data_IF_616741533179
#
_entry.id   IF_616741533179
#
_cell.length_a   1.000
_cell.length_b   1.000
_cell.length_c   1.000
_cell.angle_alpha   90.00
_cell.angle_beta   90.00
_cell.angle_gamma   90.00
#
_symmetry.space_group_name_H-M   'P 1'
#
loop_
_entity.id
_entity.type
_entity.pdbx_description
1 polymer ?
#
# COMPACT_ATOMS: atom_id res chain seq x y z
N UNK A 1 6.86 10.93 -21.73
CA UNK A 1 5.79 10.95 -19.72
C UNK A 1 5.17 9.51 -20.72
N UNK A 2 5.72 8.55 -21.11
CA UNK A 2 5.05 7.37 -21.46
C UNK A 2 4.22 7.11 -20.25
N UNK A 3 2.68 7.05 -20.08
CA UNK A 3 2.00 6.61 -19.70
C UNK A 3 1.31 5.45 -20.75
N UNK A 4 2.06 4.31 -20.76
CA UNK A 4 1.72 3.12 -21.15
C UNK A 4 0.90 2.72 -20.10
N UNK A 5 -0.37 2.57 -20.36
CA UNK A 5 -1.37 1.61 -19.87
C UNK A 5 -0.60 -0.03 -20.65
N UNK A 6 0.16 -0.22 -19.54
CA UNK A 6 1.03 -1.98 -19.97
C UNK A 6 -0.17 -2.89 -19.54
N UNK A 7 -0.71 -3.00 -20.59
CA UNK A 7 -1.38 -4.14 -20.56
C UNK A 7 -0.66 -5.49 -19.81
N UNK A 8 -1.02 -6.00 -19.16
CA UNK A 8 -0.79 -7.09 -18.34
C UNK A 8 0.67 -6.83 -17.37
N UNK A 9 1.44 -6.03 -17.44
CA UNK A 9 2.76 -6.39 -16.81
C UNK A 9 3.28 -5.08 -15.90
N UNK A 10 2.62 -4.11 -15.27
CA UNK A 10 2.50 -3.29 -14.62
C UNK A 10 2.10 -3.49 -13.07
N UNK A 11 2.37 -3.08 -12.26
CA UNK A 11 2.12 -2.61 -10.81
C UNK A 11 1.29 -2.91 -10.34
N UNK A 12 0.05 -1.80 -11.31
CA UNK A 12 -1.47 -1.86 -11.08
C UNK A 12 -2.50 -3.20 -11.30
N UNK A 13 -1.60 -4.12 -12.30
CA UNK A 13 -2.63 -5.21 -12.52
C UNK A 13 -2.26 -6.26 -11.57
N UNK A 14 -0.82 -6.40 -11.47
CA UNK A 14 -0.77 -7.54 -10.04
C UNK A 14 -0.95 -7.15 -8.77
N UNK A 15 -0.92 -5.66 -8.60
CA UNK A 15 -1.41 -5.19 -7.13
C UNK A 15 -3.27 -5.33 -7.09
N UNK A 16 -3.85 -5.60 -8.36
CA UNK A 16 -5.52 -5.52 -8.62
C UNK A 16 -5.45 -7.10 -8.57
N UNK A 17 -4.54 -8.06 -9.00
CA UNK A 17 -4.84 -9.06 -8.50
C UNK A 17 -5.04 -9.80 -7.27
N UNK A 18 -3.87 -8.91 -6.81
CA UNK A 18 -3.32 -9.75 -5.12
C UNK A 18 -4.59 -9.34 -4.21
N UNK A 19 -5.29 -7.55 -4.63
CA UNK A 19 -6.53 -7.32 -3.55
C UNK A 19 -7.74 -8.25 -3.80
N UNK A 20 -7.77 -8.50 -4.97
CA UNK A 20 -9.09 -10.01 -5.71
C UNK A 20 -8.97 -11.35 -5.22
N UNK A 21 -7.61 -11.24 -4.65
CA UNK A 21 -7.14 -12.46 -4.08
C UNK A 21 -7.18 -13.74 -5.65
N UNK A 22 -6.60 -13.29 -6.83
CA UNK A 22 -7.01 -13.71 -8.02
C UNK A 22 -5.05 -13.93 -8.21
N UNK A 23 -4.28 -13.51 -7.36
CA UNK A 23 -2.37 -13.57 -7.29
C UNK A 23 -2.07 -13.87 -5.86
N UNK A 24 -0.93 -14.65 -5.69
CA UNK A 24 -0.41 -14.14 -4.74
C UNK A 24 0.81 -13.01 -4.33
N UNK A 25 0.93 -12.46 -3.49
CA UNK A 25 1.17 -10.97 -3.14
C UNK A 25 2.84 -11.45 -3.36
N UNK A 26 3.23 -12.54 -3.58
CA UNK A 26 4.95 -12.76 -3.86
C UNK A 26 4.98 -12.00 -5.53
N UNK A 27 3.77 -12.05 -6.14
CA UNK A 27 4.34 -11.51 -7.39
C UNK A 27 4.79 -9.93 -7.60
N UNK A 28 4.33 -9.33 -6.42
CA UNK A 28 4.73 -7.93 -6.36
C UNK A 28 6.22 -7.78 -6.69
N UNK A 29 7.18 -8.53 -6.11
CA UNK A 29 8.22 -8.81 -6.25
C UNK A 29 8.75 -9.01 -7.87
N UNK A 30 8.43 -10.21 -8.22
CA UNK A 30 8.25 -9.81 -9.87
C UNK A 30 8.08 -8.94 -10.69
N UNK A 31 7.07 -8.28 -10.60
CA UNK A 31 6.50 -6.97 -11.35
C UNK A 31 7.55 -5.76 -11.31
N UNK A 32 8.16 -5.23 -9.95
CA UNK A 32 9.06 -4.75 -9.98
C UNK A 32 10.20 -4.87 -10.53
N UNK A 33 11.11 -6.51 -9.98
CA UNK A 33 11.87 -6.79 -10.64
C UNK A 33 11.61 -6.45 -12.06
N UNK A 34 10.91 -6.51 -12.77
CA UNK A 34 10.71 -6.25 -14.39
C UNK A 34 10.65 -5.17 -14.41
N UNK A 35 10.61 -4.34 -13.90
CA UNK A 35 10.12 -2.19 -14.60
C UNK A 35 11.89 -1.74 -13.71
N UNK A 36 12.61 -2.81 -13.78
CA UNK A 36 14.10 -2.55 -12.92
C UNK A 36 14.92 -1.27 -14.22
N UNK A 37 15.35 0.35 -13.75
CA UNK A 37 15.72 1.07 -14.40
C UNK A 37 14.61 1.98 -14.80
N UNK A 38 13.37 1.82 -14.64
CA UNK A 38 11.96 2.61 -15.05
C UNK A 38 11.03 2.75 -13.55
N UNK A 39 11.22 2.27 -12.87
CA UNK A 39 10.48 2.23 -11.73
C UNK A 39 10.38 3.74 -10.98
N UNK A 40 11.34 4.80 -11.24
CA UNK A 40 11.12 6.16 -10.42
C UNK A 40 10.64 6.94 -12.11
N UNK A 41 10.40 6.51 -13.17
CA UNK A 41 9.23 7.37 -13.81
C UNK A 41 8.23 6.69 -14.23
N UNK A 42 7.61 5.70 -13.49
CA UNK A 42 6.39 5.01 -13.08
C UNK A 42 5.37 5.87 -12.72
N UNK A 43 4.19 5.95 -12.81
CA UNK A 43 3.04 6.31 -11.81
C UNK A 43 2.24 5.15 -10.80
N UNK A 44 2.17 5.09 -10.09
CA UNK A 44 1.70 4.56 -9.52
C UNK A 44 0.61 4.64 -8.95
N UNK A 45 -0.67 4.35 -9.05
CA UNK A 45 -2.15 4.00 -8.94
C UNK A 45 -2.76 2.68 -8.52
N UNK A 46 -4.24 3.22 -8.13
CA UNK A 46 -5.14 2.00 -7.91
C UNK A 46 -6.41 1.84 -8.44
N UNK A 47 -6.63 3.26 -9.13
CA UNK A 47 -7.88 3.31 -9.81
C UNK A 47 -8.06 4.57 -10.92
N UNK A 48 -8.23 4.79 -11.66
CA UNK A 48 -8.15 5.68 -12.67
C UNK A 48 -9.50 5.39 -13.31
N UNK A 49 -9.54 6.78 -14.30
CA UNK A 49 -10.82 6.77 -15.40
C UNK A 49 -11.13 5.31 -16.37
N UNK A 50 -10.04 4.78 -16.61
CA UNK A 50 -10.34 3.39 -17.64
C UNK A 50 -10.83 2.19 -16.64
N UNK A 51 -10.08 2.53 -15.49
CA UNK A 51 -10.62 0.81 -14.78
C UNK A 51 -11.49 0.79 -13.78
N UNK A 52 -11.99 -0.57 -12.98
CA UNK A 52 -12.86 -0.34 -12.17
C UNK A 52 -12.48 0.00 -10.84
N UNK A 53 -13.68 0.82 -10.28
CA UNK A 53 -13.56 1.37 -8.69
C UNK A 53 -12.98 -0.09 -7.85
N UNK A 54 -12.29 0.17 -6.94
CA UNK A 54 -11.76 -1.09 -5.85
C UNK A 54 -13.06 -0.92 -5.22
N UNK A 55 -13.82 -0.36 -4.80
CA UNK A 55 -15.24 -0.57 -4.12
C UNK A 55 -16.28 -1.46 -4.95
N UNK A 56 -15.90 -1.32 -6.13
CA UNK A 56 -17.03 -1.63 -7.13
C UNK A 56 -16.88 -3.39 -7.19
N UNK A 57 -18.51 -3.98 -7.47
CA UNK A 57 -18.66 -5.25 -7.49
C UNK A 57 -17.52 -5.85 -8.38
N UNK A 58 -17.47 -5.24 -10.05
CA UNK A 58 -16.61 -5.65 -10.71
C UNK A 58 -14.98 -5.68 -9.88
N UNK A 59 -14.64 -4.86 -9.37
CA UNK A 59 -13.20 -5.25 -8.58
C UNK A 59 -12.77 -6.24 -7.13
N UNK A 60 -12.70 -5.48 -6.23
CA UNK A 60 -12.58 -5.89 -4.98
C UNK A 60 -14.08 -6.15 -4.09
N UNK A 61 -15.10 -5.42 -4.95
CA UNK A 61 -16.70 -4.93 -3.97
C UNK A 61 -16.43 -4.78 -2.69
N UNK A 62 -15.30 -3.93 -1.90
CA UNK A 62 -15.03 -3.26 -1.06
C UNK A 62 -13.66 -2.61 -0.92
N UNK A 63 -13.76 -1.33 -0.65
CA UNK A 63 -12.78 -0.24 -0.54
C UNK A 63 -11.22 -0.36 0.38
N UNK A 64 -11.25 -1.08 1.22
CA UNK A 64 -10.54 -2.34 2.25
C UNK A 64 -9.27 -2.60 1.93
N UNK A 65 -9.50 -3.37 0.70
CA UNK A 65 -8.18 -3.82 0.13
C UNK A 65 -7.21 -2.94 -0.59
N UNK A 66 -7.76 -2.06 -1.08
CA UNK A 66 -7.16 -0.91 -1.26
C UNK A 66 -5.80 -0.44 -0.24
N UNK A 67 -6.10 -0.32 0.95
CA UNK A 67 -5.44 0.25 1.86
C UNK A 67 -4.11 -0.44 1.79
N UNK A 68 -4.11 -1.73 1.75
CA UNK A 68 -2.36 -2.30 1.59
C UNK A 68 -1.60 -2.19 -0.24
N UNK A 69 -2.71 -2.05 -0.66
CA UNK A 69 -2.36 -1.67 -2.34
C UNK A 69 -1.79 -0.76 -2.40
N UNK A 70 -2.30 0.65 -1.89
CA UNK A 70 -1.78 2.20 -1.42
C UNK A 70 -0.12 2.01 -0.44
N UNK A 71 -0.50 1.33 0.75
CA UNK A 71 1.22 1.17 1.42
C UNK A 71 1.61 0.67 0.34
N UNK A 72 1.58 -0.64 -0.10
CA UNK A 72 2.89 -0.78 -1.84
C UNK A 72 3.23 0.59 -2.16
N UNK A 73 2.32 0.90 -3.23
CA UNK A 73 2.26 2.05 -4.36
C UNK A 73 3.08 2.96 -3.55
N UNK A 74 2.43 3.84 -2.36
CA UNK A 74 3.38 4.74 -1.95
C UNK A 74 4.86 4.93 -1.58
N UNK A 75 5.02 3.52 -1.00
CA UNK A 75 6.13 3.22 0.01
C UNK A 75 7.33 2.22 -0.74
N UNK A 76 6.87 1.53 -1.59
CA UNK A 76 8.16 0.83 -2.21
C UNK A 76 9.16 1.68 -3.30
N UNK A 77 9.18 2.92 -3.78
CA UNK A 77 10.05 3.46 -4.65
C UNK A 77 9.67 4.61 -4.00
N UNK A 78 10.32 5.57 -4.85
CA UNK A 78 10.40 7.40 -4.97
C UNK A 78 9.61 8.27 -6.41
N UNK A 79 9.00 6.94 -6.61
CA UNK A 79 7.38 7.70 -7.94
C UNK A 79 6.36 8.51 -7.51
N UNK A 80 6.02 9.30 -8.26
CA UNK A 80 4.42 9.89 -8.09
C UNK A 80 3.45 8.76 -7.98
N UNK A 81 2.46 8.94 -6.89
CA UNK A 81 1.73 8.29 -6.82
C UNK A 81 0.52 8.54 -6.87
N UNK A 82 -0.92 8.17 -7.52
CA UNK A 82 -1.95 9.05 -7.75
C UNK A 82 -3.10 7.88 -6.94
N UNK A 83 -3.83 9.06 -6.49
CA UNK A 83 -5.16 9.11 -6.09
C UNK A 83 -6.41 9.62 -7.08
N UNK A 84 -7.27 8.36 -7.72
CA UNK A 84 -8.13 8.79 -8.32
C UNK A 84 -9.67 9.73 -7.12
N UNK A 85 -9.62 10.54 -8.22
CA UNK A 85 -11.21 11.10 -7.09
C UNK A 85 -12.43 10.46 -6.50
N UNK A 86 -12.19 10.46 -5.21
CA UNK A 86 -13.04 9.49 -4.74
C UNK A 86 -12.98 8.06 -3.80
N UNK A 87 -11.43 8.03 -4.58
CA UNK A 87 -10.98 6.37 -4.05
C UNK A 87 -10.92 5.92 -2.64
N UNK A 88 -10.45 7.95 -2.10
CA UNK A 88 -10.06 7.61 -0.37
C UNK A 88 -11.53 7.29 0.47
N UNK A 89 -12.14 7.94 -0.70
CA UNK A 89 -14.32 7.73 -0.20
C UNK A 89 -14.79 6.11 -0.15
N UNK A 90 -13.88 5.87 -0.95
CA UNK A 90 -14.51 4.21 -0.84
C UNK A 90 -15.45 4.54 -2.39
N UNK A 91 -15.56 5.23 -3.27
CA UNK A 91 -16.40 5.37 -4.65
C UNK A 91 -16.76 4.28 -5.26
N UNK A 92 -18.36 3.65 -5.21
CA UNK A 92 -18.28 1.99 -5.85
C UNK A 92 -18.40 2.27 -7.38
N UNK A 93 -18.58 3.36 -8.13
CA UNK A 93 -18.89 3.30 -9.65
C UNK A 93 -20.17 2.84 -9.90
N UNK A 94 -21.27 2.58 -8.98
CA UNK A 94 -21.99 1.83 -9.17
C UNK A 94 -23.76 2.11 -9.91
N UNK A 95 -23.07 3.47 -10.27
CA UNK A 95 -24.11 4.36 -10.73
C UNK A 95 -23.91 4.31 -12.54
N UNK A 96 -24.83 5.33 -12.97
CA UNK A 96 -24.31 5.38 -14.36
C UNK A 96 -23.69 6.06 -14.99
N UNK A 97 -22.53 6.52 -14.38
CA UNK A 97 -21.22 7.34 -14.43
C UNK A 97 -20.25 6.64 -15.33
N UNK A 98 -20.05 5.42 -15.66
CA UNK A 98 -19.05 4.92 -16.17
C UNK A 98 -19.51 5.01 -17.70
N UNK A 99 -18.76 4.54 -19.14
CA UNK A 99 -18.51 4.62 -20.28
C UNK A 99 -19.54 3.95 -21.05
N UNK A 100 -20.07 2.77 -20.20
CA UNK A 100 -21.02 1.37 -20.28
C UNK A 100 -21.78 1.29 -19.40
N UNK A 101 -22.20 2.55 -18.91
CA UNK A 101 -23.40 1.96 -17.24
C UNK A 101 -22.89 1.46 -16.73
N UNK A 102 -23.29 1.41 -15.71
CA UNK A 102 -23.07 0.38 -14.11
C UNK A 102 -22.34 -0.35 -14.34
N UNK A 103 -20.88 -0.18 -14.63
CA UNK A 103 -19.45 -1.39 -14.77
C UNK A 103 -18.55 -1.14 -13.84
N UNK A 104 -19.10 -0.38 -12.80
CA UNK A 104 -18.08 -0.33 -12.09
C UNK A 104 -16.81 0.68 -12.18
N UNK A 105 -17.05 1.56 -13.22
CA UNK A 105 -15.89 3.13 -13.67
C UNK A 105 -16.55 4.32 -13.16
N UNK A 106 -16.02 5.42 -13.52
CA UNK A 106 -16.54 6.80 -13.21
C UNK A 106 -15.73 7.81 -14.21
N UNK A 107 -16.41 8.71 -15.12
CA UNK A 107 -16.08 9.52 -15.86
C UNK A 107 -15.30 10.79 -14.88
N UNK A 108 -13.94 11.45 -15.41
CA UNK A 108 -13.48 12.59 -14.91
C UNK A 108 -14.28 13.68 -15.22
N UNK A 109 -15.72 13.38 -16.61
CA UNK A 109 -16.53 14.38 -17.05
C UNK A 109 -17.54 15.01 -15.79
N UNK A 110 -18.27 13.46 -15.07
CA UNK A 110 -19.04 13.81 -14.49
C UNK A 110 -19.18 13.42 -12.86
N UNK A 111 -18.01 14.05 -12.42
CA UNK A 111 -17.36 13.88 -11.31
C UNK A 111 -18.14 14.36 -9.77
N UNK A 112 -19.33 15.68 -10.58
CA UNK A 112 -20.52 16.00 -9.55
C UNK A 112 -21.24 15.03 -9.08
N UNK A 113 -21.58 14.50 -9.86
CA UNK A 113 -22.20 13.19 -9.61
C UNK A 113 -22.29 12.59 -9.16
N UNK A 114 -20.73 11.83 -8.54
CA UNK A 114 -20.52 11.07 -7.78
C UNK A 114 -20.94 11.53 -5.99
N UNK A 115 -21.79 10.36 -5.93
CA UNK A 115 -22.58 10.95 -3.82
C UNK A 115 -21.73 10.55 -3.26
N UNK A 116 -20.43 10.07 -3.08
CA UNK A 116 -19.41 10.19 -2.27
C UNK A 116 -18.65 11.44 -2.18
N UNK A 117 -18.20 12.14 -3.61
CA UNK A 117 -17.94 13.29 -3.25
C UNK A 117 -18.65 14.45 -3.21
N UNK A 118 -19.86 14.45 -3.56
CA UNK A 118 -21.24 15.54 -2.95
C UNK A 118 -21.06 15.46 -1.41
N UNK A 119 -21.01 14.03 -1.04
CA UNK A 119 -21.27 13.96 0.43
C UNK A 119 -19.46 14.97 1.30
N UNK A 120 -18.98 14.74 0.45
CA UNK A 120 -17.39 15.15 0.95
C UNK A 120 -17.41 16.84 0.91
N UNK A 121 -18.20 17.00 -0.47
CA UNK A 121 -18.40 18.66 -0.79
C UNK A 121 -19.00 19.03 0.34
N UNK A 122 -20.38 18.69 1.03
CA UNK A 122 -21.07 19.27 1.32
C UNK A 122 -22.01 20.45 1.45
N UNK A 123 -22.35 20.46 0.22
CA UNK A 123 -22.95 21.83 -0.25
C UNK A 123 -21.99 23.08 -0.34
N UNK A 124 -21.06 22.88 -0.96
CA UNK A 124 -19.96 24.05 -0.68
C UNK A 124 -18.92 24.14 0.61
N UNK A 125 -19.48 23.45 1.92
CA UNK A 125 -18.47 23.56 3.18
C UNK A 125 -16.99 22.84 2.80
N UNK A 126 -16.76 21.75 2.01
CA UNK A 126 -15.80 21.21 1.47
C UNK A 126 -15.08 20.39 2.84
N UNK A 127 -16.06 19.99 4.07
CA UNK A 127 -16.08 19.75 5.73
C UNK A 127 -15.96 17.67 5.82
N UNK A 128 -16.51 17.42 4.32
CA UNK A 128 -17.05 15.95 4.50
C UNK A 128 -18.01 15.89 5.61
N UNK A 129 -18.92 16.72 5.90
CA UNK A 129 -19.87 16.62 7.14
C UNK A 129 -20.81 15.57 6.65
N UNK A 130 -21.50 15.23 5.57
CA UNK A 130 -22.22 14.12 4.87
C UNK A 130 -21.47 12.89 4.79
N UNK A 131 -20.22 12.57 4.96
CA UNK A 131 -19.71 11.11 4.84
C UNK A 131 -20.37 10.38 5.95
N UNK A 132 -20.00 9.36 5.50
CA UNK A 132 -20.75 8.17 6.81
C UNK A 132 -19.14 7.87 7.59
N UNK A 133 -19.23 7.14 8.69
CA UNK A 133 -18.15 6.73 9.52
C UNK A 133 -16.79 5.86 9.11
N UNK A 134 -17.24 5.27 8.07
CA UNK A 134 -17.07 4.19 7.03
C UNK A 134 -15.97 5.12 6.68
N UNK A 135 -15.96 6.17 5.68
CA UNK A 135 -15.68 6.66 4.46
C UNK A 135 -14.62 7.90 5.15
N UNK A 136 -14.65 8.36 6.15
CA UNK A 136 -14.22 9.43 7.18
C UNK A 136 -12.96 8.80 7.31
N UNK A 137 -13.43 7.16 8.17
CA UNK A 137 -12.09 6.17 8.64
C UNK A 137 -11.07 6.07 7.32
N UNK A 138 -11.61 5.80 6.35
CA UNK A 138 -11.00 5.34 5.14
C UNK A 138 -9.86 6.45 4.58
N UNK A 139 -10.72 8.01 4.27
CA UNK A 139 -10.18 9.04 3.77
C UNK A 139 -8.98 9.11 5.20
N UNK A 140 -9.15 9.06 6.52
CA UNK A 140 -8.20 9.57 6.99
C UNK A 140 -6.70 8.21 7.43
N UNK A 141 -7.01 7.25 6.49
CA UNK A 141 -5.98 6.19 6.60
C UNK A 141 -5.41 6.36 5.12
N UNK A 142 -5.79 6.91 4.21
CA UNK A 142 -5.12 7.08 2.87
C UNK A 142 -4.32 8.62 2.95
N UNK A 143 -5.28 9.68 4.15
CA UNK A 143 -4.42 11.01 4.26
C UNK A 143 -3.05 10.37 5.06
N UNK A 144 -3.17 9.82 5.99
CA UNK A 144 -1.91 9.28 6.65
C UNK A 144 -0.91 8.51 5.82
N UNK A 145 -1.44 7.42 5.15
CA UNK A 145 -0.25 6.94 4.70
C UNK A 145 0.59 8.00 3.62
N UNK A 146 -0.30 8.63 3.16
CA UNK A 146 0.51 9.92 2.08
C UNK A 146 0.91 10.88 3.07
N UNK A 147 0.59 11.46 3.84
CA UNK A 147 1.66 12.03 4.54
C UNK A 147 2.55 11.78 5.07
N UNK A 148 2.94 9.71 5.35
CA UNK A 148 3.55 9.28 5.72
C UNK A 148 5.22 9.01 4.59
N UNK A 149 4.38 8.71 3.81
CA UNK A 149 5.27 8.45 1.89
C UNK A 149 5.76 10.12 2.05
N UNK A 150 4.96 11.07 2.07
CA UNK A 150 5.60 12.13 1.49
C UNK A 150 7.02 13.15 2.69
N UNK A 151 6.73 12.91 3.87
CA UNK A 151 6.92 13.56 5.37
C UNK A 151 8.83 12.46 5.21
N UNK A 152 8.85 10.94 5.27
CA UNK A 152 9.95 10.21 5.81
C UNK A 152 10.97 10.02 4.89
N UNK A 153 12.24 10.32 5.47
CA UNK A 153 13.02 10.26 4.26
C UNK A 153 13.62 8.92 3.79
N UNK A 154 12.96 8.04 4.83
CA UNK A 154 13.32 6.31 4.41
C UNK A 154 12.59 6.19 3.80
N UNK A 155 11.29 6.41 3.01
CA UNK A 155 10.88 6.77 1.90
C UNK A 155 11.13 7.14 0.92
N UNK A 156 11.57 8.59 1.04
CA UNK A 156 11.51 9.56 -0.09
C UNK A 156 13.34 9.49 -0.89
N UNK A 157 13.80 9.20 -0.07
CA UNK A 157 15.32 8.75 -0.33
C UNK A 157 16.09 7.63 0.13
N UNK A 158 15.58 7.01 0.82
CA UNK A 158 16.09 5.40 0.91
C UNK A 158 16.13 4.58 0.12
N UNK A 159 16.89 3.76 0.00
CA UNK A 159 17.44 2.51 -0.47
C UNK A 159 15.98 1.29 -0.38
N UNK A 160 15.62 0.78 -1.67
CA UNK A 160 14.88 -0.38 -1.26
C UNK A 160 15.11 -1.67 -1.27
N UNK A 161 14.90 -2.78 -0.27
CA UNK A 161 15.45 -4.19 -0.17
C UNK A 161 14.08 -4.81 -0.67
N UNK A 162 13.84 -5.91 -0.82
CA UNK A 162 12.99 -7.09 -1.34
C UNK A 162 13.21 -8.22 -0.15
N UNK A 163 12.03 -8.55 0.73
CA UNK A 163 12.39 -9.80 1.79
C UNK A 163 11.54 -10.50 1.66
N UNK A 164 10.63 -10.37 0.64
CA UNK A 164 9.87 -12.02 -0.06
C UNK A 164 10.70 -12.94 -0.41
N UNK A 165 11.98 -12.99 -0.77
CA UNK A 165 12.34 -14.11 -1.33
C UNK A 165 12.66 -14.82 0.06
N UNK A 166 13.09 -14.41 1.61
CA UNK A 166 13.69 -14.97 2.37
C UNK A 166 12.17 -15.46 3.53
N UNK A 167 11.20 -15.11 2.51
CA UNK A 167 9.74 -15.01 3.56
C UNK A 167 9.06 -16.30 2.39
N UNK A 168 9.42 -16.58 1.56
CA UNK A 168 8.92 -17.66 0.31
C UNK A 168 7.87 -18.69 1.13
N UNK A 169 8.71 -19.60 1.62
CA UNK A 169 9.12 -20.77 1.99
C UNK A 169 8.73 -20.36 4.25
N UNK A 170 8.37 -19.93 4.26
CA UNK A 170 8.58 -19.56 6.17
C UNK A 170 7.09 -19.78 6.62
N UNK A 171 7.29 -20.57 7.35
CA UNK A 171 5.65 -21.04 7.57
C UNK A 171 4.62 -20.30 8.60
N UNK A 172 5.48 -19.49 8.85
CA UNK A 172 4.57 -18.21 9.57
C UNK A 172 4.84 -17.20 9.10
N UNK A 173 4.57 -16.95 7.97
CA UNK A 173 4.44 -15.83 6.74
C UNK A 173 3.27 -16.33 5.22
N UNK A 174 2.26 -16.04 5.19
CA UNK A 174 1.49 -16.23 3.84
C UNK A 174 1.67 -15.54 2.80
N UNK A 175 3.06 -16.07 1.97
CA UNK A 175 3.35 -15.01 0.85
C UNK A 175 2.34 -15.17 -0.50
N UNK A 176 0.87 -15.42 -0.09
CA UNK A 176 -0.33 -14.98 -1.21
C UNK A 176 -0.91 -14.25 -0.74
N UNK A 177 -1.19 -14.04 0.64
CA UNK A 177 -1.95 -12.58 1.13
C UNK A 177 -0.89 -11.70 2.27
N UNK A 178 0.26 -11.75 2.26
CA UNK A 178 1.36 -10.93 3.02
C UNK A 178 2.58 -10.28 2.08
N UNK A 179 2.79 -8.99 2.24
CA UNK A 179 4.25 -8.56 1.22
C UNK A 179 4.77 -7.63 2.08
N UNK A 180 6.38 -7.85 2.30
CA UNK A 180 7.50 -7.27 3.22
C UNK A 180 8.34 -6.71 2.32
N UNK A 181 8.71 -5.49 2.86
CA UNK A 181 10.10 -5.42 2.44
C UNK A 181 10.58 -3.94 3.27
N UNK A 182 11.89 -3.35 3.30
CA UNK A 182 12.71 -2.42 3.91
C UNK A 182 13.20 -1.34 2.99
N UNK A 183 13.32 -0.53 4.03
CA UNK A 183 13.84 0.96 2.78
C UNK A 183 14.66 1.23 4.22
N UNK A 184 16.04 2.04 3.69
CA UNK A 184 17.37 2.45 4.57
C UNK A 184 17.70 3.77 4.10
N UNK A 185 17.40 5.08 5.32
CA UNK A 185 18.33 5.91 4.97
C UNK A 185 18.67 6.02 6.35
N UNK A 186 20.24 6.67 6.02
CA UNK A 186 21.31 6.58 7.18
C UNK A 186 21.38 5.93 8.52
N UNK A 187 20.55 6.56 9.55
CA UNK A 187 20.74 5.34 11.10
C UNK A 187 18.82 5.14 11.08
N UNK A 188 18.17 5.11 9.94
CA UNK A 188 16.42 4.64 10.28
C UNK A 188 16.69 3.78 9.43
N UNK A 189 16.16 2.27 9.45
CA UNK A 189 15.07 1.22 8.44
C UNK A 189 13.89 1.03 9.14
N UNK A 190 13.17 1.00 7.53
CA UNK A 190 11.42 0.92 7.74
C UNK A 190 11.56 -0.45 7.24
N UNK A 191 10.87 -1.29 8.45
CA UNK A 191 10.45 -2.11 8.07
C UNK A 191 8.55 -2.02 7.55
N UNK A 192 8.48 -2.17 6.49
CA UNK A 192 6.96 -2.37 5.68
C UNK A 192 6.16 -4.27 5.68
N UNK A 193 5.22 -3.98 6.10
CA UNK A 193 4.86 -5.49 6.51
C UNK A 193 3.41 -4.96 5.79
N UNK A 194 2.41 -5.50 4.98
CA UNK A 194 1.16 -5.63 4.71
C UNK A 194 0.23 -6.96 4.35
N UNK A 195 -0.79 -6.88 4.84
CA UNK A 195 -1.56 -7.72 4.77
C UNK A 195 -3.05 -7.58 4.02
N UNK A 196 -3.27 -8.52 2.46
CA UNK A 196 -4.17 -8.41 2.34
C UNK A 196 -5.20 -9.30 2.50
N UNK A 197 -4.99 -9.81 3.74
CA UNK A 197 -5.95 -11.04 4.28
C UNK A 197 -7.26 -9.76 4.88
N UNK A 198 -8.61 -10.50 4.98
CA UNK A 198 -9.77 -9.69 5.90
C UNK A 198 -9.37 -10.25 6.99
N UNK A 199 -8.87 -11.17 7.79
CA UNK A 199 -7.88 -11.04 9.26
C UNK A 199 -7.26 -10.83 9.68
N UNK A 200 -7.04 -10.44 10.95
CA UNK A 200 -5.91 -9.81 11.59
C UNK A 200 -4.93 -10.96 12.04
N UNK A 201 -3.55 -10.71 11.30
CA UNK A 201 -2.60 -11.90 11.03
C UNK A 201 -1.65 -11.80 11.91
N UNK A 202 -0.98 -12.93 12.56
CA UNK A 202 0.30 -12.44 13.88
C UNK A 202 1.80 -13.14 12.73
N UNK A 203 2.42 -12.61 12.09
CA UNK A 203 3.22 -13.33 11.29
C UNK A 203 4.98 -13.34 12.08
N UNK A 204 5.68 -13.66 11.73
CA UNK A 204 6.98 -13.96 11.55
C UNK A 204 8.34 -13.53 10.85
N UNK A 205 8.64 -12.59 10.59
CA UNK A 205 9.90 -12.02 9.20
C UNK A 205 11.33 -12.50 9.60
N UNK A 206 11.54 -13.34 8.41
CA UNK A 206 12.94 -13.86 8.46
C UNK A 206 13.40 -12.34 7.99
N UNK A 207 14.33 -12.23 8.77
CA UNK A 207 15.20 -11.00 8.18
C UNK A 207 17.16 -11.73 8.22
N UNK A 208 17.34 -11.41 6.70
CA UNK A 208 18.17 -12.68 6.74
C UNK A 208 19.72 -11.34 6.78
N UNK A 209 20.92 -12.20 7.08
CA UNK A 209 22.25 -11.60 7.04
C UNK A 209 22.74 -11.08 6.05
N UNK A 210 21.78 -11.31 5.04
CA UNK A 210 22.22 -10.33 3.49
C UNK A 210 21.79 -9.01 3.42
N UNK A 211 20.77 -9.18 4.17
CA UNK A 211 19.78 -8.01 4.43
C UNK A 211 20.62 -6.75 5.53
N UNK A 212 21.00 -7.69 6.83
CA UNK A 212 22.19 -6.63 7.00
C UNK A 212 23.16 -5.73 6.60
N UNK A 213 23.66 -6.81 5.91
CA UNK A 213 25.14 -6.67 5.31
C UNK A 213 24.71 -5.46 3.80
N UNK A 214 23.38 -5.39 2.55
CA UNK A 214 23.17 -5.01 1.85
C UNK A 214 22.48 -3.12 1.43
N UNK A 215 21.95 -3.62 3.21
CA UNK A 215 21.52 -1.90 3.71
C UNK A 215 22.58 -1.09 4.51
N UNK A 216 23.78 -2.10 5.15
CA UNK A 216 24.92 -1.56 5.99
C UNK A 216 24.02 -0.87 7.53
N UNK A 217 23.21 -1.81 8.13
CA UNK A 217 23.04 -1.37 9.60
C UNK A 217 23.06 -2.63 10.33
N UNK A 218 23.58 -2.70 11.54
CA UNK A 218 23.96 -3.37 12.62
C UNK A 218 22.65 -4.57 13.13
N UNK A 219 23.38 -5.88 12.85
CA UNK A 219 22.39 -6.96 13.53
C UNK A 219 22.35 -7.17 14.95
N UNK A 220 20.96 -7.66 15.48
CA UNK A 220 21.11 -7.77 17.06
C UNK A 220 21.38 -6.40 17.96
N UNK A 221 20.99 -5.28 17.24
CA UNK A 221 21.31 -4.13 17.41
C UNK A 221 20.05 -3.71 17.95
N UNK A 222 19.81 -2.87 19.41
CA UNK A 222 18.71 -2.06 19.65
C UNK A 222 18.54 -0.56 19.14
N UNK A 223 17.34 -0.70 18.71
CA UNK A 223 16.69 0.84 18.28
C UNK A 223 15.89 1.35 18.70
N UNK A 224 15.41 2.14 18.77
CA UNK A 224 13.81 2.77 19.17
C UNK A 224 12.97 2.50 17.62
N UNK A 225 12.17 1.99 17.95
CA UNK A 225 11.06 1.30 16.43
C UNK A 225 9.80 2.15 16.81
N UNK A 226 9.49 2.71 16.26
CA UNK A 226 7.84 3.94 16.00
C UNK A 226 7.01 3.12 14.88
N UNK A 227 6.29 2.98 15.03
CA UNK A 227 5.07 2.35 14.27
C UNK A 227 4.54 3.68 13.21
N UNK A 228 4.37 4.30 12.52
CA UNK A 228 4.12 5.10 11.50
C UNK A 228 3.01 5.14 11.43
N UNK A 229 1.98 4.07 11.64
CA UNK A 229 0.41 4.04 11.30
C UNK A 229 -0.09 4.29 12.97
N UNK A 230 0.59 3.88 14.31
CA UNK A 230 -0.27 4.55 15.13
C UNK A 230 0.39 5.75 15.92
N UNK A 231 1.78 5.55 16.00
CA UNK A 231 2.85 6.71 16.59
C UNK A 231 3.37 5.91 17.90
N UNK A 232 3.27 4.72 18.39
CA UNK A 232 3.39 3.98 19.43
C UNK A 232 5.39 3.61 19.05
N UNK A 233 5.94 4.32 20.46
CA UNK A 233 7.71 3.47 20.38
C UNK A 233 7.82 2.70 21.47
N UNK A 234 8.49 1.62 21.27
CA UNK A 234 9.31 1.10 21.61
C UNK A 234 10.77 1.06 21.46
N UNK A 235 11.88 0.25 22.13
CA UNK A 235 12.45 -0.68 22.40
C UNK A 235 12.66 -1.54 21.55
N UNK A 236 13.34 -2.27 20.48
CA UNK A 236 13.48 -3.10 19.47
C UNK A 236 14.31 -3.70 18.92
N UNK A 237 14.42 -4.77 18.39
CA UNK A 237 15.91 -5.13 17.86
C UNK A 237 15.29 -6.23 16.45
N UNK A 238 16.64 -5.96 15.27
CA UNK A 238 15.97 -6.82 14.33
C UNK A 238 17.35 -7.69 14.38
N UNK A 239 17.41 -8.99 14.03
CA UNK A 239 18.45 -9.69 14.29
C UNK A 239 18.13 -11.02 13.17
N UNK A 240 18.91 -11.16 12.32
CA UNK A 240 19.00 -12.66 12.04
C UNK A 240 18.94 -14.00 12.40
N UNK A 241 19.28 -13.66 13.58
CA UNK A 241 18.92 -15.26 14.81
C UNK A 241 17.60 -15.55 15.09
N UNK A 242 16.61 -14.77 14.79
CA UNK A 242 15.17 -15.41 15.02
C UNK A 242 14.31 -14.54 14.36
N UNK A 243 13.16 -14.92 13.69
CA UNK A 243 11.93 -13.95 13.12
C UNK A 243 11.72 -12.99 14.11
N UNK A 244 11.22 -11.62 13.13
CA UNK A 244 10.86 -10.70 13.74
C UNK A 244 9.19 -10.77 13.72
N UNK A 245 8.64 -10.79 15.25
CA UNK A 245 7.43 -10.89 14.92
C UNK A 245 6.19 -9.47 14.68
N UNK A 246 5.31 -9.43 14.42
CA UNK A 246 4.61 -8.56 14.59
C UNK A 246 2.59 -9.01 14.08
N UNK A 247 1.89 -8.30 14.76
CA UNK A 247 0.10 -8.53 14.41
C UNK A 247 -0.09 -7.48 13.31
N UNK A 248 -0.11 -7.77 12.40
CA UNK A 248 -1.02 -6.65 11.28
C UNK A 248 -2.57 -7.04 11.11
N UNK A 249 -3.52 -5.95 11.28
CA UNK A 249 -4.79 -5.83 11.00
C UNK A 249 -5.29 -6.32 9.76
N UNK A 250 -6.30 -7.03 9.46
CA UNK A 250 -6.83 -6.96 8.20
C UNK A 250 -7.32 -6.06 7.06
N UNK A 251 -6.55 -6.27 5.98
CA UNK A 251 -6.69 -4.91 5.12
C UNK A 251 -5.88 -3.83 4.98
N UNK A 252 -4.65 -4.07 6.01
CA UNK A 252 -3.25 -2.98 6.33
C UNK A 252 -1.96 -3.44 6.57
N UNK A 253 -1.23 -2.63 7.06
CA UNK A 253 -0.04 -2.59 7.27
C UNK A 253 0.67 -2.01 8.61
N UNK A 254 2.21 -2.71 8.96
CA UNK A 254 2.84 -2.16 9.60
C UNK A 254 4.01 -1.41 8.86
N UNK A 255 3.97 -0.25 9.97
CA UNK A 255 5.21 0.62 8.99
C UNK A 255 6.06 1.13 10.19
N UNK A 256 7.30 0.38 10.42
CA UNK A 256 7.87 -0.04 11.76
C UNK A 256 9.45 0.76 11.41
N UNK A 257 9.40 1.97 11.98
CA UNK A 257 10.89 2.88 11.69
C UNK A 257 11.34 2.22 13.06
N UNK A 258 12.99 2.07 12.81
CA UNK A 258 13.99 1.37 13.79
C UNK A 258 14.92 2.61 13.41
N UNK A 259 15.14 3.85 14.63
CA UNK A 259 16.17 4.44 14.49
C UNK A 259 17.54 3.70 15.38
N UNK A 260 18.70 4.08 14.72
CA UNK A 260 19.68 3.24 15.48
C UNK A 260 20.79 4.65 16.19
#
# INVERSE_FOLDING_TARGET
>A
MCIRDSDKVGLYDTVRAVMCNQAPASNISGCWQSLEGIQHNMLNFLENHDEQRIASYFFAGDPRPGIPGMIVSAMMNTNPVMIYSGQELGEPGMDDEGFSGRDGRTTIFDYWSLASLRNWINEGAFDGGKLTAEQRQLREVYAKILNISKSERVITEGVFYDLMYANLSNPYFNSHRQFVFMRKYQNEVLLVVVNFDKAEQTVRIQIPDEAFKALDFGDNKAAVQTDLMTGENCISTLTAAWPYQVVIPAYSGRLLKFTY
#
